data_IF_355309001894
#
_entry.id   IF_355309001894
#
_cell.length_a   1.000
_cell.length_b   1.000
_cell.length_c   1.000
_cell.angle_alpha   90.00
_cell.angle_beta   90.00
_cell.angle_gamma   90.00
#
_symmetry.space_group_name_H-M   'P 1'
#
loop_
_entity.id
_entity.type
_entity.pdbx_description
1 polymer ?
#
# COMPACT_ATOMS: atom_id res chain seq x y z
N UNK A 1 -9.82 -15.07 -4.37
CA UNK A 1 -8.96 -14.08 -3.42
C UNK A 1 -10.24 -13.36 -3.00
N UNK A 2 -10.16 -12.02 -3.88
CA UNK A 2 -11.53 -11.01 -3.30
C UNK A 2 -12.41 -11.36 -3.13
N UNK A 3 -13.31 -12.20 -3.85
CA UNK A 3 -14.31 -12.95 -3.43
C UNK A 3 -14.94 -13.55 -2.20
N UNK A 4 -13.86 -13.93 -1.43
CA UNK A 4 -14.02 -15.02 -0.45
C UNK A 4 -13.50 -14.37 0.70
N UNK A 5 -13.04 -13.12 0.84
CA UNK A 5 -12.17 -12.36 2.05
C UNK A 5 -12.92 -10.99 1.87
N UNK A 6 -13.45 -10.71 2.55
CA UNK A 6 -14.12 -8.88 2.76
C UNK A 6 -13.35 -7.92 3.04
N UNK A 7 -12.17 -8.18 3.73
CA UNK A 7 -10.78 -7.53 4.67
C UNK A 7 -10.24 -7.51 3.14
N UNK A 8 -10.06 -8.10 1.81
CA UNK A 8 -8.91 -7.42 0.59
C UNK A 8 -9.73 -6.83 0.05
N UNK A 9 -9.29 -5.25 -0.08
CA UNK A 9 -9.72 -4.08 -0.96
C UNK A 9 -8.44 -3.51 -1.33
N UNK A 10 -8.65 -2.51 -2.58
CA UNK A 10 -7.43 -1.78 -3.59
C UNK A 10 -8.28 -0.41 -3.72
N UNK A 11 -7.36 0.41 -4.21
CA UNK A 11 -7.65 1.13 -4.59
C UNK A 11 -5.88 2.12 -5.45
N UNK A 12 -6.45 2.87 -6.66
CA UNK A 12 -5.48 2.87 -7.46
C UNK A 12 -5.97 4.85 -7.70
N UNK A 13 -4.30 5.70 -7.57
CA UNK A 13 -4.45 7.24 -7.27
C UNK A 13 -3.15 7.49 -8.61
N UNK A 14 -3.80 8.27 -9.29
CA UNK A 14 -2.79 8.77 -10.69
C UNK A 14 -2.56 9.98 -10.54
N UNK A 15 -1.79 10.63 -10.84
CA UNK A 15 -1.36 12.02 -10.97
C UNK A 15 0.19 12.47 -12.04
N UNK A 16 -0.31 13.16 -13.12
CA UNK A 16 0.80 13.42 -14.03
C UNK A 16 1.80 11.99 -14.31
N UNK A 17 1.47 10.68 -14.23
CA UNK A 17 1.95 9.74 -14.50
C UNK A 17 2.78 9.32 -13.70
N UNK A 18 2.35 9.59 -12.78
CA UNK A 18 2.77 8.48 -10.90
C UNK A 18 1.68 8.12 -10.78
N UNK A 19 1.78 6.74 -10.16
CA UNK A 19 0.51 6.14 -9.48
C UNK A 19 0.71 5.92 -7.94
N UNK A 20 -0.19 5.61 -7.45
CA UNK A 20 -0.16 5.22 -6.11
C UNK A 20 -1.20 3.59 -6.24
N UNK A 21 -0.81 2.88 -5.65
CA UNK A 21 -1.54 1.39 -5.16
C UNK A 21 -1.44 1.41 -3.85
N UNK A 22 -2.96 1.28 -3.28
CA UNK A 22 -2.93 1.29 -2.19
C UNK A 22 -4.17 0.01 -1.73
N UNK A 23 -3.36 -0.95 -0.94
CA UNK A 23 -4.13 -2.47 -0.73
C UNK A 23 -4.16 -3.09 0.21
N UNK A 24 -4.91 -3.82 0.72
CA UNK A 24 -5.24 -4.49 2.15
C UNK A 24 -5.29 -6.21 1.79
N UNK A 25 -4.17 -6.74 2.44
CA UNK A 25 -4.13 -8.02 2.31
C UNK A 25 -4.32 -8.44 3.65
N UNK A 26 -4.31 -9.96 3.59
CA UNK A 26 -4.59 -10.78 4.96
C UNK A 26 -4.86 -11.77 4.71
N UNK A 27 -4.10 -12.53 6.00
CA UNK A 27 -4.33 -14.35 6.06
C UNK A 27 -5.13 -14.17 7.72
N UNK A 28 -6.16 -15.90 7.06
CA UNK A 28 -6.92 -15.91 8.22
C UNK A 28 -6.55 -17.36 8.44
N UNK A 29 -7.01 -17.80 9.40
CA UNK A 29 -6.99 -18.55 10.32
C UNK A 29 -7.95 -19.79 9.56
N UNK A 30 -7.17 -20.97 9.48
CA UNK A 30 -7.88 -22.59 8.54
C UNK A 30 -9.06 -22.80 8.74
N UNK A 31 -10.11 -22.06 9.14
CA UNK A 31 -11.62 -22.08 9.52
C UNK A 31 -12.19 -20.88 8.94
N UNK A 32 -11.49 -19.58 8.57
CA UNK A 32 -11.74 -18.45 8.33
C UNK A 32 -12.37 -17.64 9.41
N UNK A 33 -12.65 -17.94 10.89
CA UNK A 33 -13.05 -17.14 12.02
C UNK A 33 -12.29 -15.52 12.57
N UNK A 34 -10.56 -15.84 12.06
CA UNK A 34 -9.93 -15.10 12.57
C UNK A 34 -8.83 -14.39 11.14
N UNK A 35 -8.78 -13.05 11.45
CA UNK A 35 -7.76 -12.58 10.67
C UNK A 35 -6.68 -12.67 11.68
N UNK A 36 -5.19 -13.45 11.24
CA UNK A 36 -4.25 -13.52 11.67
C UNK A 36 -3.17 -12.89 11.39
N UNK A 37 -3.35 -12.21 10.33
CA UNK A 37 -2.55 -11.25 9.71
C UNK A 37 -3.11 -10.01 9.03
N UNK A 38 -3.39 -8.97 9.48
CA UNK A 38 -3.92 -7.49 8.16
C UNK A 38 -2.36 -6.69 7.43
N UNK A 39 -2.35 -6.93 6.11
CA UNK A 39 -1.65 -6.13 5.66
C UNK A 39 -2.03 -4.98 4.78
N UNK A 40 -1.92 -3.64 5.30
CA UNK A 40 -1.96 -2.42 4.16
C UNK A 40 -0.50 -1.93 3.55
N UNK A 41 -0.87 -1.67 2.24
CA UNK A 41 0.48 -1.73 1.32
C UNK A 41 -0.02 -0.37 0.59
N UNK A 42 0.93 1.00 0.90
CA UNK A 42 0.80 1.78 -0.50
C UNK A 42 1.98 1.74 -1.08
N UNK A 43 2.30 1.60 -2.58
CA UNK A 43 3.08 1.87 -3.59
C UNK A 43 2.72 2.59 -4.37
N UNK A 44 4.12 3.83 -4.19
CA UNK A 44 3.81 4.81 -5.00
C UNK A 44 5.31 4.19 -6.32
N UNK A 45 4.79 4.50 -7.60
CA UNK A 45 5.17 4.26 -8.59
C UNK A 45 5.54 5.42 -9.24
N UNK A 46 7.20 5.91 -9.94
CA UNK A 46 7.27 6.83 -10.46
C UNK A 46 8.37 6.45 -11.28
N UNK A 47 7.45 7.36 -13.05
CA UNK A 47 8.38 6.65 -14.05
C UNK A 47 9.83 7.82 -13.93
N UNK A 48 11.19 7.10 -13.68
CA UNK A 48 12.20 7.70 -14.49
C UNK A 48 12.93 7.24 -15.52
N UNK A 49 12.99 8.62 -16.29
CA UNK A 49 13.68 8.38 -17.61
C UNK A 49 15.24 9.06 -17.57
N UNK A 50 15.99 8.83 -18.09
CA UNK A 50 17.17 9.80 -18.32
C UNK A 50 17.65 9.14 -19.97
N UNK A 51 18.32 10.39 -21.07
CA UNK A 51 18.82 10.12 -22.20
C UNK A 51 18.98 8.80 -22.88
N UNK A 52 19.50 7.20 -21.92
CA UNK A 52 19.71 6.30 -22.37
C UNK A 52 18.70 4.97 -21.58
N UNK A 53 17.57 5.53 -20.45
CA UNK A 53 17.30 4.63 -19.93
C UNK A 53 15.93 5.10 -19.22
N UNK A 54 15.37 4.05 -19.29
CA UNK A 54 13.74 3.81 -18.51
C UNK A 54 13.95 2.94 -17.80
N UNK A 55 12.99 3.43 -16.52
CA UNK A 55 12.72 2.53 -15.60
C UNK A 55 11.54 3.44 -14.49
N UNK A 56 11.47 2.73 -13.54
CA UNK A 56 9.91 2.77 -12.31
C UNK A 56 10.75 3.03 -11.48
N UNK A 57 10.70 3.71 -10.22
CA UNK A 57 11.22 3.61 -8.91
C UNK A 57 9.65 3.28 -8.25
N UNK A 58 9.82 2.12 -7.63
CA UNK A 58 8.99 2.00 -6.82
C UNK A 58 9.09 2.33 -5.17
N UNK A 59 8.41 3.31 -4.50
CA UNK A 59 8.38 3.34 -2.80
C UNK A 59 7.53 2.78 -2.07
N UNK A 60 7.69 2.54 -1.52
CA UNK A 60 6.79 1.02 -0.53
C UNK A 60 6.46 1.55 0.70
N UNK A 61 5.51 1.78 0.94
CA UNK A 61 5.05 1.74 2.58
C UNK A 61 3.87 0.27 3.17
N UNK A 62 4.26 -0.07 3.87
CA UNK A 62 3.39 -1.21 4.43
C UNK A 62 3.07 -1.11 6.40
N UNK A 63 1.73 -1.39 6.72
CA UNK A 63 1.70 -1.36 8.18
C UNK A 63 1.03 -2.79 8.21
N UNK A 64 1.57 -3.50 8.96
CA UNK A 64 1.20 -5.07 9.62
C UNK A 64 0.14 -4.87 10.90
N UNK A 65 -0.99 -5.49 11.05
CA UNK A 65 -1.85 -5.81 12.24
C UNK A 65 -1.85 -7.28 12.45
N UNK A 66 -1.59 -7.89 13.29
CA UNK A 66 -0.85 -9.22 14.24
C UNK A 66 -2.86 -9.34 15.32
N UNK A 67 -2.76 -10.24 15.69
CA UNK A 67 -4.20 -10.79 16.67
C UNK A 67 -3.83 -9.80 18.01
N UNK A 68 -2.69 -9.56 18.27
CA UNK A 68 -2.74 -9.22 19.53
C UNK A 68 -2.84 -7.23 19.29
N UNK A 69 -2.82 -6.71 18.50
CA UNK A 69 -3.13 -5.36 17.59
C UNK A 69 -4.33 -5.00 16.64
N UNK A 70 -4.63 -6.06 16.11
CA UNK A 70 -5.61 -6.19 14.97
C UNK A 70 -6.87 -4.94 15.21
N UNK A 71 -7.50 -4.61 16.03
CA UNK A 71 -8.24 -3.82 16.83
C UNK A 71 -7.87 -2.54 16.18
N UNK A 72 -7.07 -1.96 16.80
CA UNK A 72 -6.46 -0.57 16.68
C UNK A 72 -5.57 -0.60 15.23
N UNK A 73 -4.90 -1.77 14.77
CA UNK A 73 -4.48 -2.14 13.14
C UNK A 73 -5.93 -1.17 12.10
N UNK A 74 -7.29 -1.95 12.33
CA UNK A 74 -8.37 -1.55 11.39
C UNK A 74 -8.96 0.29 12.02
N UNK A 75 -9.21 0.17 13.22
CA UNK A 75 -9.57 1.02 13.73
C UNK A 75 -8.45 2.77 13.08
N UNK A 76 -6.86 2.30 13.08
CA UNK A 76 -5.99 3.47 12.54
C UNK A 76 -6.50 3.50 10.91
N UNK A 77 -6.91 2.41 10.27
CA UNK A 77 -7.02 2.36 8.33
C UNK A 77 -8.33 3.21 8.83
N UNK A 78 -9.73 3.13 9.30
CA UNK A 78 -10.14 3.80 8.79
C UNK A 78 -10.34 5.45 8.91
N UNK A 79 -9.56 5.53 10.09
CA UNK A 79 -9.52 7.10 10.43
C UNK A 79 -8.54 7.77 9.45
N UNK A 80 -7.74 6.84 9.38
CA UNK A 80 -6.39 7.54 8.40
C UNK A 80 -6.35 7.28 7.08
N UNK A 81 -7.11 7.08 6.37
CA UNK A 81 -7.18 6.37 5.00
C UNK A 81 -6.54 7.30 4.31
N UNK A 82 -6.97 8.79 4.02
CA UNK A 82 -6.61 9.46 3.08
C UNK A 82 -5.49 9.82 3.68
N UNK A 83 -5.34 9.99 4.94
CA UNK A 83 -3.97 10.63 5.15
C UNK A 83 -2.62 9.86 4.95
N UNK A 84 -2.43 8.67 5.03
CA UNK A 84 -1.43 7.74 4.94
C UNK A 84 -0.88 8.08 3.56
N UNK A 85 -1.96 8.14 2.38
CA UNK A 85 -2.19 8.19 1.07
C UNK A 85 -1.38 9.46 0.37
N UNK A 86 -1.65 10.62 1.43
CA UNK A 86 -1.28 12.00 0.83
C UNK A 86 0.04 12.26 1.59
N UNK A 87 0.05 11.40 2.35
CA UNK A 87 1.98 11.55 3.30
C UNK A 87 2.92 10.82 1.97
N UNK A 88 2.31 9.54 1.64
CA UNK A 88 3.10 8.42 0.36
C UNK A 88 3.44 9.25 -0.66
N UNK A 89 2.53 10.10 -1.01
CA UNK A 89 2.25 10.99 -2.48
C UNK A 89 2.90 12.44 -2.29
N UNK A 90 3.27 13.07 -1.04
CA UNK A 90 3.60 14.21 -0.92
C UNK A 90 5.39 13.88 -0.36
N UNK A 91 5.65 12.68 0.05
CA UNK A 91 7.41 12.50 0.39
C UNK A 91 7.97 12.80 -0.66
N UNK A 92 8.80 13.56 -0.21
CA UNK A 92 10.11 13.90 -1.45
C UNK A 92 11.02 12.85 -1.29
N UNK A 93 11.12 12.54 -2.80
CA UNK A 93 11.88 11.17 -3.35
C UNK A 93 13.04 11.72 -3.92
N UNK A 94 13.92 11.49 -3.14
CA UNK A 94 15.65 11.89 -4.32
C UNK A 94 15.35 11.23 -5.54
N UNK A 95 15.99 11.64 -6.50
CA UNK A 95 16.43 12.09 -7.61
C UNK A 95 17.47 10.38 -7.89
N UNK A 96 17.06 9.61 -8.50
CA UNK A 96 17.70 8.47 -8.77
C UNK A 96 18.16 8.01 -10.24
N UNK A 97 19.29 7.71 -10.30
CA UNK A 97 19.90 7.52 -11.91
C UNK A 97 20.10 6.14 -12.09
N UNK A 98 19.63 5.65 -12.91
CA UNK A 98 19.78 4.23 -13.58
C UNK A 98 20.84 4.36 -14.20
N UNK A 99 21.89 4.21 -14.25
CA UNK A 99 23.05 3.22 -14.38
C UNK A 99 23.53 2.60 -16.03
#
# INVERSE_FOLDING_TARGET
MKKANPVISYQIHENKGEYILDFLISENSKDNKEVLIAERNIYRYKIISNKKSKGILLFALSERGYPENMDSFFNNLKTNTSKLIEIVGNYNLTNIEIK
#
